data_IF_689158875685
#
_entry.id   IF_689158875685
#
_cell.length_a   1.000
_cell.length_b   1.000
_cell.length_c   1.000
_cell.angle_alpha   90.00
_cell.angle_beta   90.00
_cell.angle_gamma   90.00
#
_symmetry.space_group_name_H-M   'P 1'
#
loop_
_entity.id
_entity.type
_entity.pdbx_description
1 polymer ?
#
# COMPACT_ATOMS: atom_id res chain seq x y z
N UNK A 1 6.02 -31.32 16.94
CA UNK A 1 7.12 -31.55 17.48
C UNK A 1 7.16 -30.18 18.10
N UNK A 2 7.95 -29.71 18.80
CA UNK A 2 8.96 -28.71 19.55
C UNK A 2 9.96 -28.50 18.28
N UNK A 3 10.34 -27.11 17.56
CA UNK A 3 11.38 -27.22 17.07
C UNK A 3 12.15 -25.87 17.43
N UNK A 4 13.11 -25.35 17.27
CA UNK A 4 14.03 -24.19 17.40
C UNK A 4 13.75 -23.97 15.87
N UNK A 5 14.03 -22.55 15.72
CA UNK A 5 14.43 -22.32 14.35
C UNK A 5 15.24 -20.73 14.46
N UNK A 6 16.08 -20.96 13.90
CA UNK A 6 17.23 -19.39 13.88
C UNK A 6 16.60 -18.24 12.71
N UNK A 7 15.74 -17.60 13.46
CA UNK A 7 15.79 -16.24 12.76
C UNK A 7 17.36 -15.28 12.51
N UNK A 8 17.42 -14.65 11.30
CA UNK A 8 18.71 -14.15 10.64
C UNK A 8 18.76 -12.77 9.65
N UNK A 9 19.06 -12.01 10.45
CA UNK A 9 19.09 -10.38 9.94
C UNK A 9 20.50 -9.98 8.87
N UNK A 10 19.96 -9.29 7.98
CA UNK A 10 21.17 -9.09 6.96
C UNK A 10 22.07 -8.26 7.67
N UNK A 11 22.23 -7.63 8.65
CA UNK A 11 22.88 -6.65 9.82
C UNK A 11 23.78 -7.67 10.82
N UNK A 12 23.49 -9.27 10.16
CA UNK A 12 24.01 -10.18 11.72
C UNK A 12 23.33 -10.40 12.61
N UNK A 13 22.50 -9.78 13.18
CA UNK A 13 22.10 -9.92 14.29
C UNK A 13 20.80 -10.91 13.91
N UNK A 14 20.32 -12.22 15.19
CA UNK A 14 19.64 -13.03 14.97
C UNK A 14 18.43 -13.12 16.26
N UNK A 15 17.56 -14.16 16.04
CA UNK A 15 17.20 -15.27 17.59
C UNK A 15 16.68 -15.97 17.01
N UNK A 16 16.65 -16.83 18.11
CA UNK A 16 16.66 -18.68 18.01
C UNK A 16 15.00 -18.61 19.29
N UNK A 17 14.20 -19.39 18.11
CA UNK A 17 12.76 -18.96 18.40
C UNK A 17 12.39 -20.71 19.01
N UNK A 18 11.95 -20.73 19.92
CA UNK A 18 11.53 -22.40 19.96
C UNK A 18 9.71 -22.32 19.96
N UNK A 19 9.23 -23.29 19.41
CA UNK A 19 7.82 -22.87 19.04
C UNK A 19 7.56 -24.47 18.32
N UNK A 20 5.94 -24.70 18.49
CA UNK A 20 5.78 -26.12 17.71
C UNK A 20 5.49 -25.77 15.85
N UNK A 21 6.04 -26.57 15.27
CA UNK A 21 6.41 -27.16 13.77
C UNK A 21 4.61 -26.91 13.37
N UNK A 22 4.15 -27.36 14.03
CA UNK A 22 2.30 -27.29 13.56
C UNK A 22 1.96 -25.61 13.56
N UNK A 23 3.01 -24.54 14.16
CA UNK A 23 2.43 -22.94 14.31
C UNK A 23 2.71 -22.81 13.11
N UNK A 24 2.02 -21.23 12.68
CA UNK A 24 1.91 -20.55 11.46
C UNK A 24 3.34 -20.20 11.37
N UNK A 25 3.72 -20.48 10.21
CA UNK A 25 5.03 -19.04 9.58
C UNK A 25 4.97 -17.28 10.54
N UNK A 26 3.76 -17.16 10.20
CA UNK A 26 3.30 -15.86 10.48
C UNK A 26 3.44 -15.56 12.37
N UNK A 27 3.13 -17.04 12.83
CA UNK A 27 3.07 -16.43 14.06
C UNK A 27 4.75 -16.41 15.06
N UNK A 28 6.11 -17.32 13.94
CA UNK A 28 7.38 -17.46 14.49
C UNK A 28 8.07 -15.93 13.39
N UNK A 29 7.10 -15.56 12.84
CA UNK A 29 7.30 -13.58 12.03
C UNK A 29 7.53 -12.95 13.44
N UNK A 30 6.09 -12.87 14.16
CA UNK A 30 5.80 -12.34 15.01
C UNK A 30 6.61 -12.40 16.48
N UNK A 31 6.73 -13.32 16.67
CA UNK A 31 7.92 -13.83 17.29
C UNK A 31 8.85 -13.32 17.74
N UNK A 32 9.87 -13.54 16.13
CA UNK A 32 10.74 -13.08 15.43
C UNK A 32 11.45 -11.13 15.88
N UNK A 33 9.76 -10.75 15.44
CA UNK A 33 10.12 -9.12 15.39
C UNK A 33 9.93 -8.89 16.65
N UNK A 34 9.08 -9.57 17.89
CA UNK A 34 9.15 -8.50 19.09
C UNK A 34 10.57 -8.85 19.73
N UNK A 35 11.32 -10.17 19.62
CA UNK A 35 12.89 -10.75 20.30
C UNK A 35 13.85 -9.46 19.31
N UNK A 36 13.71 -9.26 18.08
CA UNK A 36 14.68 -8.09 17.49
C UNK A 36 14.20 -7.12 17.68
N UNK A 37 13.47 -6.76 17.89
CA UNK A 37 12.82 -5.22 17.82
C UNK A 37 12.78 -4.86 16.83
N UNK A 38 11.96 -5.15 15.33
CA UNK A 38 12.53 -5.04 13.86
C UNK A 38 11.07 -5.35 13.41
N UNK A 39 10.74 -4.76 12.82
CA UNK A 39 9.56 -5.41 11.59
C UNK A 39 9.73 -6.63 10.50
N UNK A 40 9.70 -7.65 10.79
CA UNK A 40 9.71 -7.95 9.95
C UNK A 40 9.02 -8.48 8.68
N UNK A 41 9.02 -8.49 7.36
CA UNK A 41 7.85 -7.80 6.36
C UNK A 41 7.88 -9.94 5.91
N UNK A 42 8.91 -10.40 5.69
CA UNK A 42 8.75 -11.98 5.41
C UNK A 42 10.00 -13.02 5.62
N UNK A 43 9.44 -13.73 6.05
CA UNK A 43 10.55 -15.11 6.06
C UNK A 43 11.11 -15.27 4.70
N UNK A 44 12.58 -16.28 4.78
CA UNK A 44 13.02 -16.45 3.82
C UNK A 44 13.87 -17.81 3.96
N UNK A 45 13.28 -19.18 3.82
CA UNK A 45 14.28 -20.41 3.82
C UNK A 45 15.92 -20.47 3.23
N UNK A 46 16.56 -21.04 4.01
CA UNK A 46 17.66 -21.21 2.95
C UNK A 46 18.16 -21.30 1.58
N UNK A 47 17.14 -22.04 0.91
CA UNK A 47 16.82 -22.41 -0.71
C UNK A 47 16.67 -20.90 -0.78
N UNK A 48 16.01 -19.55 -0.77
CA UNK A 48 15.96 -18.60 -0.91
C UNK A 48 13.86 -18.53 -1.12
N UNK A 49 13.16 -19.39 -0.66
CA UNK A 49 11.84 -19.43 -0.64
C UNK A 49 11.28 -18.70 0.46
N UNK A 50 10.64 -17.70 0.38
CA UNK A 50 9.51 -16.95 0.48
C UNK A 50 8.46 -18.38 1.64
N UNK A 51 8.40 -17.55 2.70
CA UNK A 51 7.40 -18.43 3.46
C UNK A 51 6.34 -18.42 3.88
N UNK A 52 5.22 -18.59 3.46
CA UNK A 52 3.53 -18.48 3.29
C UNK A 52 3.06 -18.35 5.00
N UNK A 53 2.56 -16.90 5.29
CA UNK A 53 2.72 -16.87 6.59
C UNK A 53 1.02 -17.96 7.26
N UNK A 54 -0.16 -18.14 6.20
CA UNK A 54 -0.88 -19.08 6.58
C UNK A 54 -0.58 -20.63 6.36
N UNK A 55 1.14 -21.13 6.15
CA UNK A 55 1.45 -22.25 5.55
C UNK A 55 1.89 -22.65 7.78
N UNK A 56 2.30 -23.99 7.98
CA UNK A 56 2.58 -24.27 8.97
C UNK A 56 4.06 -24.19 8.71
N UNK A 57 4.61 -24.49 9.68
CA UNK A 57 6.75 -24.03 10.13
C UNK A 57 6.94 -25.53 9.22
N UNK A 58 6.23 -26.71 9.52
CA UNK A 58 6.16 -28.41 8.74
C UNK A 58 5.68 -28.32 7.66
N UNK A 59 4.59 -27.76 7.37
CA UNK A 59 4.46 -27.54 5.77
C UNK A 59 5.58 -26.30 4.54
N UNK A 60 5.63 -25.52 5.84
CA UNK A 60 7.22 -25.11 4.97
C UNK A 60 8.48 -25.28 4.66
N UNK A 61 8.40 -26.63 5.20
CA UNK A 61 9.54 -27.56 5.45
C UNK A 61 10.83 -27.37 6.65
N UNK A 62 10.34 -26.31 7.36
CA UNK A 62 11.24 -26.02 8.37
C UNK A 62 11.56 -27.35 9.33
N UNK A 63 12.81 -27.09 10.18
CA UNK A 63 13.05 -28.49 11.26
C UNK A 63 13.90 -27.81 12.34
N UNK A 64 14.00 -28.78 12.68
CA UNK A 64 14.67 -28.15 14.37
C UNK A 64 15.87 -27.77 13.51
N UNK A 65 16.59 -26.85 14.62
CA UNK A 65 17.69 -26.01 13.84
C UNK A 65 17.85 -25.48 12.50
N UNK A 66 16.80 -25.17 11.66
CA UNK A 66 17.14 -24.37 10.59
C UNK A 66 16.71 -23.12 10.48
N UNK A 67 17.46 -22.51 9.64
CA UNK A 67 18.08 -20.75 10.04
C UNK A 67 16.86 -20.27 8.69
N UNK A 68 16.38 -19.20 9.13
CA UNK A 68 15.48 -18.19 8.15
C UNK A 68 15.90 -17.00 7.86
N UNK A 69 15.91 -16.24 6.80
CA UNK A 69 16.78 -15.26 6.57
C UNK A 69 15.21 -14.22 6.61
N UNK A 70 15.55 -12.73 7.68
CA UNK A 70 14.08 -12.71 7.97
C UNK A 70 14.55 -10.86 6.78
N UNK A 71 13.42 -10.70 6.33
CA UNK A 71 13.92 -9.60 5.59
C UNK A 71 12.80 -8.55 5.82
N UNK A 72 13.64 -7.26 7.18
CA UNK A 72 13.33 -6.50 7.30
C UNK A 72 12.82 -4.86 6.41
N UNK A 73 11.63 -4.42 7.11
CA UNK A 73 11.14 -3.27 7.08
C UNK A 73 12.04 -2.15 7.45
N UNK A 74 12.19 -1.45 6.52
CA UNK A 74 12.95 -0.09 6.46
C UNK A 74 12.42 0.93 7.14
N UNK A 75 13.21 2.30 7.90
CA UNK A 75 12.36 3.30 8.03
C UNK A 75 11.70 3.93 7.04
N UNK A 76 10.90 4.22 6.67
CA UNK A 76 10.03 5.35 5.53
C UNK A 76 9.38 6.78 5.93
N UNK A 77 9.74 8.08 5.63
CA UNK A 77 9.08 9.09 5.61
C UNK A 77 8.72 9.55 4.40
N UNK A 78 7.65 9.74 5.10
CA UNK A 78 6.50 10.09 3.87
C UNK A 78 6.27 11.52 4.29
N UNK A 79 5.80 12.86 3.59
CA UNK A 79 5.41 14.31 3.96
C UNK A 79 3.89 14.55 2.60
N UNK A 80 3.55 15.58 3.55
CA UNK A 80 2.38 16.41 3.03
C UNK A 80 3.07 17.22 2.52
N UNK A 81 2.15 18.89 2.24
CA UNK A 81 2.67 20.43 1.98
C UNK A 81 3.10 20.26 3.65
N UNK A 82 2.35 20.40 4.67
CA UNK A 82 3.05 21.13 6.06
C UNK A 82 3.24 20.13 7.37
N UNK A 83 3.11 18.21 6.76
CA UNK A 83 3.81 17.30 8.02
C UNK A 83 4.39 16.26 7.54
N UNK A 84 4.91 15.49 8.31
CA UNK A 84 5.73 14.28 8.16
C UNK A 84 4.94 13.33 8.87
N UNK A 85 5.18 11.98 8.20
CA UNK A 85 4.99 11.12 9.15
C UNK A 85 6.07 10.25 8.55
N UNK A 86 6.67 9.03 9.55
CA UNK A 86 7.86 8.19 10.22
C UNK A 86 7.07 6.47 10.25
N UNK A 87 6.73 5.97 9.41
CA UNK A 87 6.80 4.09 9.22
C UNK A 87 7.76 3.93 9.88
N UNK A 88 7.67 3.52 11.42
CA UNK A 88 8.72 2.74 12.13
C UNK A 88 8.88 1.49 11.42
N UNK A 89 10.42 0.60 11.55
CA UNK A 89 10.70 -0.59 11.25
C UNK A 89 9.64 -1.34 12.01
N UNK A 90 9.27 -1.49 13.46
CA UNK A 90 8.29 -1.68 13.62
C UNK A 90 6.59 -2.08 13.47
N UNK A 91 6.60 -1.24 12.11
CA UNK A 91 5.16 -1.12 11.72
C UNK A 91 4.14 -0.04 12.33
N UNK A 92 4.79 0.63 13.38
CA UNK A 92 4.30 2.01 13.84
C UNK A 92 4.46 3.27 13.21
N UNK A 93 3.39 3.90 13.79
CA UNK A 93 3.47 5.41 12.79
C UNK A 93 3.95 6.84 13.80
N UNK A 94 4.71 7.74 13.92
CA UNK A 94 5.16 8.71 14.17
C UNK A 94 5.02 9.61 13.23
N UNK A 95 3.97 11.25 14.11
CA UNK A 95 3.53 12.03 12.83
C UNK A 95 4.02 13.57 13.54
N UNK A 96 4.25 14.35 12.90
CA UNK A 96 4.94 16.06 13.16
C UNK A 96 4.66 16.59 12.44
N UNK A 97 4.71 17.90 12.18
CA UNK A 97 4.27 19.02 11.44
C UNK A 97 3.15 20.11 11.79
N UNK A 98 2.51 20.72 10.82
CA UNK A 98 1.28 21.22 11.09
C UNK A 98 0.16 20.46 11.14
N UNK A 99 -0.95 20.59 11.82
CA UNK A 99 -1.56 19.70 12.44
C UNK A 99 -2.74 20.01 11.50
N UNK A 100 -3.31 21.38 10.55
CA UNK A 100 -4.04 21.01 9.10
C UNK A 100 -3.36 20.31 8.20
N UNK A 101 -2.38 19.94 8.39
CA UNK A 101 -1.95 18.91 7.25
C UNK A 101 -2.03 17.46 7.65
N UNK A 102 -1.82 17.37 8.20
CA UNK A 102 -1.86 15.45 8.89
C UNK A 102 -1.07 15.32 10.24
N UNK A 103 -0.78 16.38 10.58
CA UNK A 103 0.24 16.05 11.85
C UNK A 103 -0.19 15.38 13.13
N UNK A 104 -1.16 15.93 13.51
CA UNK A 104 -2.30 15.34 14.23
C UNK A 104 -2.70 13.56 13.94
N UNK A 105 -2.30 12.63 14.54
CA UNK A 105 -2.97 11.05 14.68
C UNK A 105 -3.59 10.68 15.29
N UNK A 106 -4.05 11.44 16.76
CA UNK A 106 -4.58 11.01 17.55
C UNK A 106 -5.29 10.36 18.00
N UNK A 107 -6.42 10.37 16.90
CA UNK A 107 -8.15 9.81 16.94
C UNK A 107 -7.19 8.28 16.19
N UNK A 108 -6.40 8.07 15.13
CA UNK A 108 -6.43 7.12 14.16
C UNK A 108 -5.04 6.23 15.01
N UNK A 109 -4.41 6.98 16.34
CA UNK A 109 -2.88 6.22 16.77
C UNK A 109 -3.02 4.73 17.13
N UNK A 110 -4.37 4.22 17.71
CA UNK A 110 -3.98 3.35 17.93
C UNK A 110 -4.23 1.95 16.94
N UNK A 111 -5.08 2.56 16.23
CA UNK A 111 -5.25 1.75 14.29
C UNK A 111 -3.84 1.58 13.48
N UNK A 112 -3.39 2.66 14.20
CA UNK A 112 -1.30 2.47 13.22
C UNK A 112 -0.78 1.31 13.95
N UNK A 113 -0.86 0.37 13.67
CA UNK A 113 -0.48 -0.95 14.18
C UNK A 113 -0.16 -2.04 13.02
N UNK A 114 1.38 -2.56 12.88
CA UNK A 114 1.55 -3.33 11.82
C UNK A 114 1.32 -2.59 10.58
N UNK A 115 1.39 -1.78 10.22
CA UNK A 115 1.22 -0.65 9.07
C UNK A 115 2.33 -0.90 8.07
N UNK A 116 1.83 -1.68 6.58
CA UNK A 116 2.98 -1.72 5.55
C UNK A 116 3.06 -1.14 4.87
N UNK A 117 2.72 0.58 4.74
CA UNK A 117 3.04 1.67 3.47
C UNK A 117 2.12 2.50 4.18
N UNK A 118 2.43 3.76 4.02
CA UNK A 118 2.17 5.09 4.08
C UNK A 118 2.24 5.83 3.03
N UNK A 119 1.12 6.88 2.48
CA UNK A 119 1.04 7.92 1.58
C UNK A 119 0.38 8.90 2.05
N UNK A 120 1.26 10.11 1.44
CA UNK A 120 0.33 11.61 1.73
C UNK A 120 -0.02 12.14 0.41
N UNK A 121 -1.04 12.62 0.91
CA UNK A 121 -1.62 14.00 -0.21
C UNK A 121 -0.87 15.08 -0.09
N UNK A 122 -1.60 16.33 -0.52
CA UNK A 122 -1.10 17.40 -0.17
C UNK A 122 -1.58 17.85 1.13
N UNK A 123 -2.54 17.17 2.13
CA UNK A 123 -2.97 17.83 3.23
C UNK A 123 -3.19 16.92 4.29
N UNK A 124 -2.95 15.21 3.70
CA UNK A 124 -3.44 13.89 4.85
C UNK A 124 -2.80 12.99 3.94
N UNK A 125 -3.06 11.92 5.03
CA UNK A 125 -2.17 10.57 4.53
C UNK A 125 -3.17 9.52 4.95
N UNK A 126 -2.77 8.45 4.01
CA UNK A 126 -3.39 6.93 4.29
C UNK A 126 -2.41 5.69 4.39
N UNK A 127 -2.77 5.33 5.41
CA UNK A 127 -1.53 3.87 6.03
C UNK A 127 -2.78 2.63 5.34
N UNK A 128 -1.76 1.40 4.78
CA UNK A 128 -1.72 0.26 4.43
C UNK A 128 -2.16 -0.49 5.62
N UNK A 129 -2.99 -1.16 6.25
CA UNK A 129 -2.38 -2.58 7.28
C UNK A 129 -1.70 -3.45 6.66
N UNK A 130 -1.36 -4.55 8.03
CA UNK A 130 -1.14 -5.95 7.43
C UNK A 130 -1.53 -7.16 7.08
N UNK A 131 -3.58 -6.41 7.56
CA UNK A 131 -4.60 -7.50 7.31
C UNK A 131 -5.31 -6.95 5.80
N UNK A 132 -4.95 -5.98 5.29
CA UNK A 132 -5.31 -5.16 4.24
C UNK A 132 -6.48 -4.38 4.42
N UNK A 133 -6.34 -3.71 5.42
CA UNK A 133 -7.49 -2.42 6.10
C UNK A 133 -6.57 -0.73 5.30
N UNK A 134 -7.65 -0.35 5.22
CA UNK A 134 -6.83 1.05 5.82
C UNK A 134 -7.11 1.64 6.32
N UNK A 135 -6.27 2.94 6.74
CA UNK A 135 -6.83 4.31 8.25
C UNK A 135 -6.27 5.23 7.17
N UNK A 136 -7.12 6.27 7.09
CA UNK A 136 -6.62 7.60 7.12
C UNK A 136 -6.88 8.65 8.10
N UNK A 137 -6.48 9.53 7.75
CA UNK A 137 -6.46 10.88 8.85
C UNK A 137 -5.78 12.19 8.29
N UNK A 138 -6.31 13.47 8.96
CA UNK A 138 -5.58 14.64 8.10
C UNK A 138 -6.90 15.33 7.69
N UNK A 139 -6.87 16.49 7.05
CA UNK A 139 -7.83 16.97 6.41
C UNK A 139 -8.41 16.51 5.17
N UNK A 140 -10.20 16.71 5.23
CA UNK A 140 -11.13 15.43 4.51
C UNK A 140 -11.15 16.52 3.58
N UNK A 141 -10.88 17.26 3.13
CA UNK A 141 -10.43 18.02 1.61
C UNK A 141 -9.75 17.65 1.11
N UNK A 142 -8.67 16.98 1.26
CA UNK A 142 -7.80 15.76 1.01
C UNK A 142 -7.33 14.92 1.48
N UNK A 143 -8.49 14.10 1.52
CA UNK A 143 -8.39 12.64 1.37
C UNK A 143 -8.28 12.14 2.95
N UNK A 144 -8.18 13.19 3.86
CA UNK A 144 -7.96 12.41 5.53
C UNK A 144 -9.40 11.59 5.94
N UNK A 145 -10.62 11.76 4.94
CA UNK A 145 -11.64 10.75 5.55
C UNK A 145 -12.31 9.84 4.31
N UNK A 146 -11.97 8.51 4.37
CA UNK A 146 -12.10 7.41 3.75
C UNK A 146 -13.69 6.83 4.25
N UNK A 147 -14.34 6.99 5.03
CA UNK A 147 -15.48 6.53 5.63
C UNK A 147 -16.81 6.50 4.63
N UNK A 148 -16.99 7.20 3.70
CA UNK A 148 -17.76 7.01 2.38
C UNK A 148 -17.57 5.62 1.79
N UNK A 149 -16.26 5.13 1.63
CA UNK A 149 -15.56 4.44 1.19
C UNK A 149 -15.30 3.05 2.11
N UNK A 150 -15.42 3.08 2.67
CA UNK A 150 -14.48 2.15 3.63
C UNK A 150 -14.67 0.73 3.41
N UNK A 151 -16.26 0.41 3.25
CA UNK A 151 -17.02 -0.68 3.29
C UNK A 151 -16.42 -1.71 1.42
N UNK A 152 -15.71 -0.50 0.60
CA UNK A 152 -15.03 -1.12 -0.55
C UNK A 152 -13.58 -1.51 -0.38
N UNK A 153 -13.08 -0.78 1.16
CA UNK A 153 -11.67 -0.91 1.17
C UNK A 153 -11.42 -1.78 1.65
N UNK A 154 -11.39 -3.16 1.10
CA UNK A 154 -11.35 -4.92 1.96
C UNK A 154 -9.66 -5.40 0.62
N UNK A 155 -9.09 -5.99 1.53
CA UNK A 155 -8.00 -6.82 0.77
C UNK A 155 -7.04 -5.81 -0.06
N UNK A 156 -6.80 -4.41 0.54
CA UNK A 156 -5.99 -3.70 -0.20
C UNK A 156 -4.82 -4.18 -0.36
N UNK A 157 -4.14 -3.94 -1.55
CA UNK A 157 -2.61 -4.19 -1.66
C UNK A 157 -1.74 -3.10 -1.95
N UNK A 158 -1.96 -1.80 -2.60
CA UNK A 158 -1.04 -0.85 -2.53
C UNK A 158 -2.16 0.11 -2.13
N UNK A 159 -1.73 1.03 -1.62
CA UNK A 159 -1.96 2.80 -2.03
C UNK A 159 -1.22 3.50 -2.58
N UNK A 160 -1.85 4.93 -2.95
CA UNK A 160 -1.32 5.57 -3.84
C UNK A 160 -2.09 7.20 -3.84
N UNK A 161 -1.47 7.75 -3.71
CA UNK A 161 -1.63 9.74 -3.07
C UNK A 161 -1.75 10.44 -4.67
N UNK A 162 -2.18 11.24 -5.04
CA UNK A 162 -2.27 12.59 -6.05
C UNK A 162 -2.68 13.61 -5.72
N UNK A 163 -2.43 14.49 -5.66
CA UNK A 163 -2.83 16.11 -5.21
C UNK A 163 -3.34 16.17 -4.03
N UNK A 164 -4.48 15.88 -3.85
CA UNK A 164 -5.62 16.06 -2.67
C UNK A 164 -6.40 14.78 -2.77
N UNK A 165 -5.79 13.59 -3.67
CA UNK A 165 -7.02 11.98 -3.39
C UNK A 165 -5.79 11.17 -3.66
N UNK A 166 -6.53 9.78 -3.18
CA UNK A 166 -5.96 8.51 -2.19
C UNK A 166 -6.76 7.45 -3.61
N UNK A 167 -6.14 6.69 -3.70
CA UNK A 167 -6.30 5.62 -4.74
C UNK A 167 -5.83 4.16 -3.84
N UNK A 168 -6.51 2.48 -3.92
CA UNK A 168 -6.67 1.78 -3.55
C UNK A 168 -6.59 0.63 -4.53
N UNK A 169 -5.67 -0.33 -4.55
CA UNK A 169 -5.57 -1.48 -5.61
C UNK A 169 -6.00 -2.52 -4.86
N UNK A 170 -6.79 -3.56 -4.82
CA UNK A 170 -7.47 -4.41 -4.28
C UNK A 170 -6.94 -5.98 -4.94
N UNK A 171 -7.29 -6.71 -4.34
CA UNK A 171 -6.50 -8.48 -4.37
C UNK A 171 -6.97 -8.45 -6.03
N UNK A 172 -8.63 -8.11 -6.19
CA UNK A 172 -9.14 -8.72 -7.32
C UNK A 172 -8.42 -7.80 -8.80
N UNK A 173 -8.00 -6.89 -8.55
CA UNK A 173 -7.53 -5.36 -9.77
C UNK A 173 -8.47 -4.74 -9.21
N UNK A 174 -9.52 -4.34 -8.79
CA UNK A 174 -10.18 -3.39 -8.61
C UNK A 174 -9.63 -2.09 -8.26
N UNK A 175 -10.36 -1.08 -8.28
CA UNK A 175 -9.43 0.22 -7.74
C UNK A 175 -10.25 1.15 -7.04
N UNK A 176 -10.47 1.87 -6.22
CA UNK A 176 -11.36 2.51 -5.15
C UNK A 176 -10.07 3.83 -5.00
N UNK A 177 -11.21 4.99 -5.13
CA UNK A 177 -10.19 6.22 -4.68
C UNK A 177 -11.21 7.07 -3.90
N UNK A 178 -10.86 8.30 -3.28
CA UNK A 178 -11.74 9.19 -1.97
C UNK A 178 -10.64 10.15 -2.08
N UNK A 179 -10.71 11.11 -1.53
CA UNK A 179 -10.71 12.72 -1.27
C UNK A 179 -10.66 13.67 -2.36
N UNK A 180 -11.48 13.48 -3.62
CA UNK A 180 -12.35 14.54 -4.24
C UNK A 180 -13.93 14.19 -4.32
N UNK A 181 -14.66 15.08 -4.03
CA UNK A 181 -15.82 14.70 -4.54
C UNK A 181 -16.28 14.86 -5.80
N UNK A 182 -15.18 15.60 -6.64
CA UNK A 182 -15.36 15.34 -8.16
C UNK A 182 -14.89 13.90 -9.27
N UNK A 183 -13.97 13.62 -7.84
CA UNK A 183 -13.28 12.15 -8.12
C UNK A 183 -14.04 10.89 -8.16
N UNK A 184 -15.17 10.89 -6.66
CA UNK A 184 -15.82 9.92 -6.40
C UNK A 184 -17.22 10.00 -7.37
N UNK A 185 -17.79 10.99 -8.05
CA UNK A 185 -18.29 11.01 -9.13
C UNK A 185 -18.02 10.46 -10.59
N UNK A 186 -16.72 10.49 -10.45
CA UNK A 186 -16.33 9.84 -11.66
C UNK A 186 -15.40 8.96 -12.16
N UNK A 187 -15.53 8.00 -10.66
CA UNK A 187 -14.97 6.51 -10.40
C UNK A 187 -16.08 5.43 -10.57
N UNK A 188 -17.15 6.08 -10.72
CA UNK A 188 -18.71 4.56 -11.16
C UNK A 188 -18.20 4.31 -12.79
N UNK A 189 -18.13 2.43 -12.29
CA UNK A 189 -17.61 1.42 -13.17
C UNK A 189 -15.90 1.87 -14.00
N UNK A 190 -14.82 2.28 -12.75
CA UNK A 190 -13.75 2.34 -13.03
C UNK A 190 -12.69 0.63 -12.95
N UNK A 191 -12.84 0.55 -14.31
CA UNK A 191 -11.84 -1.11 -14.19
C UNK A 191 -10.61 -1.07 -13.87
N UNK A 192 -10.02 0.18 -14.08
CA UNK A 192 -8.36 0.67 -13.70
C UNK A 192 -7.70 2.10 -13.80
N UNK A 193 -7.12 2.47 -12.85
CA UNK A 193 -6.64 4.46 -12.85
C UNK A 193 -5.47 3.91 -13.10
N UNK A 194 -4.61 5.23 -13.55
CA UNK A 194 -3.28 5.24 -13.41
C UNK A 194 -2.89 6.84 -12.64
N UNK A 195 -2.35 7.21 -12.04
CA UNK A 195 -2.21 8.49 -11.48
C UNK A 195 -0.59 8.80 -11.32
N UNK A 196 -0.82 10.51 -11.71
CA UNK A 196 0.63 11.28 -11.75
C UNK A 196 0.24 12.22 -10.48
N UNK A 197 1.60 13.46 -10.31
CA UNK A 197 1.47 14.16 -9.64
C UNK A 197 0.57 15.18 -9.59
N UNK A 198 -0.06 15.52 -10.77
CA UNK A 198 -1.60 16.60 -10.69
C UNK A 198 -2.39 15.84 -12.02
N UNK A 199 -2.53 15.06 -12.32
CA UNK A 199 -3.56 14.06 -12.64
C UNK A 199 -3.90 12.93 -12.96
N UNK A 200 -5.22 12.00 -12.80
CA UNK A 200 -5.60 11.12 -12.76
C UNK A 200 -6.00 10.20 -14.21
N UNK A 201 -6.27 9.21 -14.73
CA UNK A 201 -6.78 8.54 -15.39
C UNK A 201 -7.33 7.28 -15.34
N UNK A 202 -8.53 6.85 -15.95
CA UNK A 202 -9.15 5.41 -15.71
C UNK A 202 -9.55 5.00 -17.15
N UNK A 203 -9.60 3.40 -16.52
CA UNK A 203 -10.14 2.95 -17.64
C UNK A 203 -11.89 2.52 -17.25
N UNK A 204 -12.59 2.61 -17.69
CA UNK A 204 -14.00 2.11 -17.40
C UNK A 204 -14.30 1.01 -17.92
N UNK A 205 -15.42 0.46 -17.31
CA UNK A 205 -15.72 -1.10 -17.65
C UNK A 205 -15.61 -1.21 -19.18
N UNK A 206 -16.46 -0.35 -19.91
CA UNK A 206 -16.46 -0.26 -21.03
C UNK A 206 -15.29 -0.14 -22.08
N UNK A 207 -14.31 -0.20 -21.57
CA UNK A 207 -12.93 0.73 -22.45
C UNK A 207 -12.75 1.92 -22.90
N UNK A 208 -13.24 2.31 -22.75
CA UNK A 208 -13.16 4.01 -22.49
C UNK A 208 -12.32 4.69 -21.62
N UNK A 209 -11.84 5.68 -21.67
CA UNK A 209 -10.69 6.60 -20.80
C UNK A 209 -10.92 7.64 -20.81
N UNK A 210 -11.36 7.68 -19.13
CA UNK A 210 -11.87 9.66 -18.56
C UNK A 210 -10.07 10.08 -17.59
N UNK A 211 -9.91 10.76 -18.38
CA UNK A 211 -9.11 11.83 -17.44
C UNK A 211 -9.01 13.14 -16.78
N UNK A 212 -8.64 13.25 -15.38
CA UNK A 212 -8.99 14.28 -14.70
C UNK A 212 -7.60 15.39 -13.95
N UNK A 213 -7.69 16.22 -13.69
CA UNK A 213 -6.59 17.14 -13.00
C UNK A 213 -5.94 18.26 -14.03
N UNK A 214 -4.83 18.79 -13.59
CA UNK A 214 -3.81 19.87 -14.51
C UNK A 214 -4.00 19.05 -15.63
N UNK A 215 -4.38 20.03 -16.94
CA UNK A 215 -4.37 19.86 -18.23
C UNK A 215 -2.33 19.26 -18.65
N UNK A 216 -2.05 20.00 -18.13
CA UNK A 216 -0.54 19.91 -17.98
C UNK A 216 0.18 18.37 -17.70
N UNK A 217 -0.45 18.29 -16.92
CA UNK A 217 -0.25 16.79 -16.36
C UNK A 217 -0.90 15.54 -17.39
N UNK A 218 -1.28 15.87 -18.25
CA UNK A 218 -2.15 14.78 -19.48
C UNK A 218 -3.72 14.65 -19.17
N UNK A 219 -4.11 15.60 -18.04
CA UNK A 219 -5.95 15.56 -17.98
C UNK A 219 -6.28 15.91 -18.98
N UNK A 220 -5.92 16.70 -19.98
CA UNK A 220 -6.72 17.00 -20.92
C UNK A 220 -6.71 16.10 -22.07
N UNK A 221 -7.74 15.57 -22.15
CA UNK A 221 -8.30 13.81 -23.23
C UNK A 221 -8.69 14.82 -24.26
N UNK A 222 -9.16 15.74 -24.68
CA UNK A 222 -9.90 16.25 -25.70
C UNK A 222 -9.48 16.76 -26.80
N UNK A 223 -8.10 16.07 -27.19
CA UNK A 223 -7.69 15.91 -28.77
C UNK A 223 -7.18 14.37 -29.08
N UNK A 224 -7.70 13.50 -28.22
CA UNK A 224 -7.32 12.12 -27.99
C UNK A 224 -8.68 11.24 -27.77
N UNK A 225 -9.68 11.96 -27.56
CA UNK A 225 -11.00 11.55 -26.51
C UNK A 225 -11.46 10.16 -27.58
N UNK A 226 -11.84 10.60 -29.33
CA UNK A 226 -12.61 9.63 -30.09
C UNK A 226 -11.21 8.28 -30.27
N UNK A 227 -9.98 8.32 -29.88
CA UNK A 227 -8.96 7.32 -29.45
C UNK A 227 -9.19 6.36 -28.54
N UNK A 228 -9.58 7.05 -27.57
CA UNK A 228 -9.43 6.63 -26.38
C UNK A 228 -11.29 5.42 -25.58
N UNK A 229 -10.77 4.23 -26.85
CA UNK A 229 -11.51 3.20 -26.82
C UNK A 229 -11.18 2.03 -26.63
N UNK A 230 -11.23 1.12 -26.18
CA UNK A 230 -11.20 -0.36 -26.22
C UNK A 230 -9.67 -0.45 -25.51
N UNK A 231 -9.38 0.31 -24.40
CA UNK A 231 -8.24 0.45 -23.90
C UNK A 231 -7.75 -0.53 -23.01
N UNK A 232 -7.16 -1.38 -22.81
CA UNK A 232 -6.46 -2.11 -21.68
C UNK A 232 -5.71 -2.16 -19.95
N UNK A 233 -4.71 -1.17 -20.83
CA UNK A 233 -3.59 -0.63 -19.90
C UNK A 233 -3.72 0.92 -20.17
N UNK A 234 -3.49 1.32 -18.69
CA UNK A 234 -2.83 2.98 -18.93
C UNK A 234 -1.97 2.97 -17.88
N UNK A 235 -0.72 4.02 -18.00
CA UNK A 235 0.38 4.12 -16.94
C UNK A 235 0.69 5.32 -17.21
N UNK A 236 0.87 6.18 -16.14
CA UNK A 236 1.34 7.39 -15.74
C UNK A 236 3.18 7.38 -15.53
N UNK A 237 3.48 8.54 -16.12
CA UNK A 237 4.88 8.85 -15.34
C UNK A 237 4.72 9.79 -13.88
N UNK A 238 5.38 10.02 -13.49
CA UNK A 238 6.07 10.78 -12.20
C UNK A 238 5.39 12.15 -12.66
N UNK A 239 6.07 12.34 -13.72
CA UNK A 239 5.89 14.23 -14.58
C UNK A 239 5.07 14.69 -14.80
N UNK A 240 3.94 13.46 -15.27
CA UNK A 240 2.30 13.62 -15.48
C UNK A 240 2.37 13.61 -17.17
N UNK A 241 2.67 12.90 -17.46
CA UNK A 241 2.43 11.83 -18.35
C UNK A 241 1.74 10.67 -18.79
N UNK A 242 0.72 10.50 -19.41
CA UNK A 242 -0.14 8.65 -19.52
C UNK A 242 -0.02 8.69 -20.84
N UNK A 243 0.63 7.09 -20.54
CA UNK A 243 0.51 6.45 -21.75
C UNK A 243 -1.07 4.86 -21.81
N UNK A 244 -1.69 5.07 -22.86
CA UNK A 244 -2.75 4.27 -22.83
C UNK A 244 -2.23 3.05 -23.81
N UNK A 245 -2.84 1.81 -23.57
CA UNK A 245 -3.20 1.01 -24.84
C UNK A 245 -3.99 -0.25 -25.35
N UNK A 246 -4.21 -0.02 -26.14
CA UNK A 246 -5.36 -0.29 -26.51
C UNK A 246 -5.69 -2.35 -26.99
N UNK A 247 -6.73 -2.57 -27.21
CA UNK A 247 -6.86 -3.86 -27.28
C UNK A 247 -5.96 -4.30 -28.71
N UNK A 248 -5.80 -3.74 -29.83
CA UNK A 248 -5.63 -3.78 -31.07
C UNK A 248 -3.83 -3.60 -31.34
N UNK A 249 -3.29 -3.30 -30.01
CA UNK A 249 -1.94 -2.83 -29.25
C UNK A 249 -1.64 -1.35 -29.93
N UNK A 250 -2.47 -0.55 -30.20
CA UNK A 250 -1.83 0.56 -30.38
C UNK A 250 -1.65 1.68 -29.26
N UNK A 251 -0.89 2.21 -29.26
CA UNK A 251 -0.95 3.69 -28.04
C UNK A 251 -0.81 4.62 -28.76
#
# INVERSE_FOLDING_TARGET
MLISVHVALLSGQSASITTWDESPVEALRQTAQKELGVGIIRLISESGAVLQGTSTLLQAGLRHGATVGAIVRHAEVVSTIGAFALLCEDGTVVTWGDADFGADSAEVQEQLKDVQQICGSDGAFAALLADGFVVTWGDEDFGGNSSAVQDQLLNVLELQAFGVAFAATLADGTTVCWGSQSIQTKLQHARRISASNGACAIIKDDGSVVAWGHAEYGADTSKVRDQLSDVQHIQATWTGAFSAIRSDGTV
#
